data_IF_164093639764
#
_entry.id   IF_164093639764
#
_cell.length_a   1.000
_cell.length_b   1.000
_cell.length_c   1.000
_cell.angle_alpha   90.00
_cell.angle_beta   90.00
_cell.angle_gamma   90.00
#
_symmetry.space_group_name_H-M   'P 1'
#
loop_
_entity.id
_entity.type
_entity.pdbx_description
1 polymer ?
#
# COMPACT_ATOMS: atom_id res chain seq x y z
N UNK A 1 38.18 13.26 10.26
CA UNK A 1 37.15 12.63 8.94
C UNK A 1 36.97 11.77 9.39
N UNK A 2 35.57 11.51 9.70
CA UNK A 2 34.54 10.70 9.71
C UNK A 2 34.81 9.52 8.28
N UNK A 3 35.27 8.00 9.19
CA UNK A 3 35.41 6.90 8.01
C UNK A 3 34.12 7.11 7.36
N UNK A 4 33.67 6.41 5.70
CA UNK A 4 32.81 6.24 4.90
C UNK A 4 31.67 5.38 5.21
N UNK A 5 30.85 5.52 6.02
CA UNK A 5 29.76 4.57 6.21
C UNK A 5 29.59 3.22 5.47
N UNK A 6 29.50 2.35 5.51
CA UNK A 6 29.41 1.52 4.67
C UNK A 6 27.89 1.82 4.50
N UNK A 7 27.11 1.10 3.23
CA UNK A 7 25.53 1.47 2.84
C UNK A 7 25.06 0.41 3.39
N UNK A 8 23.88 0.52 3.88
CA UNK A 8 23.24 -0.40 4.95
C UNK A 8 22.78 -1.58 3.43
N UNK A 9 22.93 -3.12 3.96
CA UNK A 9 22.21 -3.64 2.95
C UNK A 9 20.93 -3.55 2.71
N UNK A 10 20.59 -4.06 1.41
CA UNK A 10 19.14 -4.20 0.71
C UNK A 10 18.23 -4.59 1.80
N UNK A 11 16.97 -4.61 2.05
CA UNK A 11 15.92 -5.19 2.99
C UNK A 11 15.06 -6.20 1.64
N UNK A 12 14.88 -7.07 1.81
CA UNK A 12 13.73 -8.09 0.86
C UNK A 12 12.49 -7.78 1.67
N UNK A 13 11.87 -6.72 0.84
CA UNK A 13 10.35 -6.52 1.11
C UNK A 13 9.32 -7.46 1.00
N UNK A 14 9.10 -8.57 1.71
CA UNK A 14 8.10 -9.95 1.47
C UNK A 14 6.87 -9.81 1.19
N UNK A 15 5.83 -8.36 1.51
CA UNK A 15 4.88 -7.87 1.55
C UNK A 15 4.45 -7.53 0.00
N UNK A 16 5.87 -7.04 -0.90
CA UNK A 16 5.60 -7.10 -2.45
C UNK A 16 5.17 -8.32 -2.92
N UNK A 17 5.51 -9.34 -2.88
CA UNK A 17 5.60 -10.60 -2.94
C UNK A 17 4.31 -11.32 -2.76
N UNK A 18 4.17 -11.50 -1.29
CA UNK A 18 2.71 -11.60 -0.33
C UNK A 18 2.24 -11.24 0.11
N UNK A 19 1.18 -10.41 0.40
CA UNK A 19 0.56 -9.10 0.40
C UNK A 19 -0.27 -10.08 1.82
N UNK A 20 -0.34 -11.39 1.93
CA UNK A 20 -0.94 -12.12 3.41
C UNK A 20 -0.14 -12.19 4.13
N UNK A 21 1.41 -12.90 3.93
CA UNK A 21 2.87 -13.28 4.91
C UNK A 21 2.34 -12.12 6.15
N UNK A 22 2.08 -12.58 7.51
CA UNK A 22 1.83 -11.93 8.65
C UNK A 22 2.97 -11.89 9.31
N UNK A 23 4.19 -12.69 9.42
CA UNK A 23 5.31 -12.73 10.47
C UNK A 23 6.32 -13.43 9.42
N UNK A 24 7.86 -13.08 9.55
CA UNK A 24 8.86 -13.80 9.19
C UNK A 24 9.94 -13.60 10.36
N UNK A 25 10.88 -14.74 10.30
CA UNK A 25 12.26 -14.08 10.75
C UNK A 25 12.81 -13.02 9.90
N UNK A 26 13.59 -12.67 10.60
CA UNK A 26 14.71 -11.96 10.03
C UNK A 26 16.18 -11.81 11.06
N UNK A 27 17.24 -10.96 10.34
CA UNK A 27 17.99 -11.11 10.87
C UNK A 27 18.43 -8.90 10.89
N UNK A 28 18.65 -8.74 12.30
CA UNK A 28 19.23 -7.33 12.25
C UNK A 28 20.70 -6.96 11.66
N UNK A 29 20.47 -5.47 10.67
CA UNK A 29 21.30 -5.44 9.46
C UNK A 29 22.36 -4.25 10.27
N UNK A 30 21.51 -3.69 10.85
CA UNK A 30 21.93 -2.19 11.23
C UNK A 30 20.35 -1.85 12.51
N UNK A 31 21.69 -0.39 13.15
CA UNK A 31 20.68 0.06 14.61
C UNK A 31 21.13 1.47 14.51
N UNK A 32 20.01 2.19 13.97
CA UNK A 32 20.34 3.93 14.48
C UNK A 32 19.50 4.17 15.85
N UNK A 33 20.49 4.36 17.13
CA UNK A 33 20.04 4.22 18.36
C UNK A 33 19.39 5.80 18.48
N UNK A 34 19.80 6.81 17.46
CA UNK A 34 19.42 8.39 18.09
C UNK A 34 18.24 8.34 17.60
N UNK A 35 17.24 7.37 16.45
CA UNK A 35 16.05 7.76 15.98
C UNK A 35 15.21 6.74 16.57
N UNK A 36 15.96 5.43 17.32
CA UNK A 36 15.32 3.95 17.47
C UNK A 36 14.96 3.16 16.37
N UNK A 37 15.81 3.22 15.50
CA UNK A 37 15.31 2.42 14.14
C UNK A 37 16.33 0.98 13.98
N UNK A 38 15.98 -0.01 13.61
CA UNK A 38 16.99 -1.01 12.66
C UNK A 38 16.12 -1.23 11.71
N UNK A 39 17.26 -1.61 10.84
CA UNK A 39 17.51 -2.25 9.30
C UNK A 39 17.20 -3.81 9.65
N UNK A 40 16.13 -4.08 8.42
CA UNK A 40 16.22 -5.64 8.42
C UNK A 40 16.94 -6.66 7.34
N UNK A 41 17.43 -7.88 7.47
CA UNK A 41 17.66 -8.30 6.28
C UNK A 41 16.34 -8.98 5.14
N UNK A 42 15.31 -8.93 5.42
CA UNK A 42 13.82 -9.61 5.18
C UNK A 42 12.91 -9.05 6.45
N UNK A 43 11.80 -8.13 5.29
CA UNK A 43 10.28 -7.92 6.26
C UNK A 43 9.21 -7.65 5.72
N UNK A 44 8.17 -8.56 6.61
CA UNK A 44 6.87 -8.49 5.83
C UNK A 44 6.01 -7.45 6.29
N UNK A 45 6.52 -6.08 6.94
CA UNK A 45 6.24 -4.80 7.14
C UNK A 45 6.50 -4.44 5.73
N UNK A 46 5.21 -3.38 5.43
CA UNK A 46 4.93 -3.01 4.13
C UNK A 46 5.42 -1.46 4.73
N UNK A 47 6.68 -0.62 3.92
CA UNK A 47 7.41 0.45 4.31
C UNK A 47 6.13 2.10 4.35
N UNK A 48 5.06 1.52 4.05
CA UNK A 48 4.64 2.88 2.97
C UNK A 48 5.21 3.50 1.64
N UNK A 49 4.61 4.29 1.04
CA UNK A 49 4.62 5.12 -0.32
C UNK A 49 3.29 4.61 -1.04
N UNK A 50 3.34 5.04 -2.32
CA UNK A 50 2.31 5.42 -3.24
C UNK A 50 0.99 5.54 -2.69
N UNK A 51 0.49 6.55 -1.45
CA UNK A 51 -0.24 7.03 -0.85
C UNK A 51 -0.87 6.40 0.06
N UNK A 52 -0.26 4.93 0.64
CA UNK A 52 -0.48 3.74 1.85
C UNK A 52 0.05 3.82 2.34
N UNK A 53 -0.56 4.51 3.64
CA UNK A 53 0.94 4.18 4.89
C UNK A 53 1.03 2.95 5.18
N UNK A 54 2.43 2.97 6.27
CA UNK A 54 3.25 1.92 6.58
C UNK A 54 2.82 0.98 7.54
N UNK A 55 2.94 -0.24 7.79
CA UNK A 55 2.54 -1.21 8.26
C UNK A 55 2.57 -0.82 10.21
N UNK A 56 1.88 -1.43 11.35
CA UNK A 56 2.74 -1.74 12.42
C UNK A 56 3.09 -2.79 12.81
N UNK A 57 3.34 -2.69 14.17
CA UNK A 57 2.88 -4.65 15.00
C UNK A 57 4.25 -4.47 15.38
N UNK A 58 5.25 -5.99 15.58
CA UNK A 58 6.36 -6.02 16.84
C UNK A 58 7.10 -7.11 16.27
N UNK A 59 8.32 -6.76 16.31
CA UNK A 59 9.68 -7.59 16.40
C UNK A 59 9.53 -8.49 17.73
N UNK A 60 10.30 -9.77 17.94
CA UNK A 60 10.29 -10.24 19.02
C UNK A 60 11.59 -10.99 19.15
N UNK A 61 12.50 -11.55 19.77
CA UNK A 61 14.14 -11.98 19.92
C UNK A 61 13.36 -13.37 20.66
N UNK A 62 14.49 -14.58 20.27
CA UNK A 62 14.09 -15.56 21.31
C UNK A 62 14.20 -15.75 22.91
N UNK A 63 14.63 -14.79 22.93
CA UNK A 63 14.96 -14.89 24.82
C UNK A 63 13.72 -13.92 25.06
N UNK A 64 12.76 -13.62 24.53
CA UNK A 64 11.36 -12.90 25.22
C UNK A 64 11.59 -11.36 24.83
N UNK A 65 12.10 -10.60 24.52
CA UNK A 65 12.45 -8.89 24.46
C UNK A 65 11.29 -8.89 23.33
N UNK A 66 10.62 -7.81 23.58
CA UNK A 66 10.06 -7.49 22.29
C UNK A 66 9.80 -5.40 22.32
N UNK A 67 9.58 -5.07 20.66
CA UNK A 67 9.77 -3.73 20.34
C UNK A 67 8.40 -3.85 19.83
N UNK A 68 7.62 -2.77 19.70
CA UNK A 68 6.46 -2.70 19.26
C UNK A 68 7.33 -1.58 18.13
N UNK A 69 6.69 -1.96 16.73
CA UNK A 69 7.36 -1.31 15.39
C UNK A 69 6.08 -0.49 14.94
N UNK A 70 6.65 0.99 15.18
CA UNK A 70 5.21 2.20 15.36
C UNK A 70 5.28 2.67 13.89
N UNK A 71 6.61 2.57 13.43
CA UNK A 71 6.38 3.07 11.94
C UNK A 71 7.74 2.21 11.21
N UNK A 72 7.55 2.14 9.53
CA UNK A 72 8.26 1.66 8.45
C UNK A 72 8.79 2.21 7.65
N UNK A 73 9.57 2.65 7.55
CA UNK A 73 10.04 4.16 6.33
C UNK A 73 11.44 2.84 5.30
N UNK A 74 11.23 3.16 3.80
CA UNK A 74 12.31 3.26 2.76
C UNK A 74 13.42 4.67 2.73
N UNK A 75 14.49 3.77 2.99
CA UNK A 75 15.65 4.88 2.76
C UNK A 75 16.87 4.40 2.17
N UNK A 76 16.43 4.69 0.42
CA UNK A 76 17.42 3.71 -0.48
C UNK A 76 16.56 2.76 -0.29
N UNK A 77 17.41 1.62 -0.73
CA UNK A 77 17.12 -0.47 -0.95
C UNK A 77 16.76 -0.64 0.28
N UNK A 78 17.06 -0.03 1.57
CA UNK A 78 16.82 -0.88 3.08
C UNK A 78 15.19 -0.12 3.60
N UNK A 79 14.93 -1.03 4.41
CA UNK A 79 13.69 -0.70 5.10
C UNK A 79 14.59 -0.60 6.52
N UNK A 80 13.63 0.74 7.42
CA UNK A 80 14.52 1.19 8.36
C UNK A 80 12.48 1.15 9.52
N UNK A 81 13.09 0.59 10.30
CA UNK A 81 11.28 0.34 11.40
C UNK A 81 12.10 0.48 12.64
N UNK A 82 11.17 1.99 12.64
CA UNK A 82 10.47 2.66 14.16
C UNK A 82 10.14 1.96 15.35
N UNK A 83 11.04 1.76 16.51
CA UNK A 83 11.00 0.79 17.32
C UNK A 83 10.05 1.33 18.92
N UNK A 84 9.48 1.45 19.38
CA UNK A 84 8.42 1.82 20.13
C UNK A 84 9.42 1.26 21.93
N UNK A 85 8.80 2.42 23.07
CA UNK A 85 9.24 1.87 23.96
C UNK A 85 10.93 2.23 24.29
N UNK A 86 11.08 2.54 25.90
CA UNK A 86 12.34 3.03 26.13
C UNK A 86 13.57 1.74 26.41
N UNK A 87 13.43 0.87 26.31
CA UNK A 87 14.06 -0.62 26.35
C UNK A 87 15.40 -0.73 25.99
N UNK A 88 16.70 -1.26 25.60
CA UNK A 88 17.53 -2.16 25.05
C UNK A 88 16.99 -1.59 23.63
N UNK A 89 17.56 -1.37 23.00
CA UNK A 89 16.97 -2.12 21.06
C UNK A 89 18.06 -3.04 20.81
N UNK A 90 17.51 -4.35 19.86
CA UNK A 90 18.40 -5.39 19.34
C UNK A 90 19.37 -5.17 19.00
N UNK A 91 20.46 -6.55 18.95
CA UNK A 91 21.95 -5.75 18.19
C UNK A 91 21.92 -6.66 16.97
N UNK A 92 22.86 -5.39 16.34
CA UNK A 92 23.07 -5.99 14.84
C UNK A 92 23.68 -7.62 15.20
N UNK A 93 22.97 -8.82 13.88
CA UNK A 93 23.36 -10.08 13.75
C UNK A 93 22.45 -10.39 14.41
N UNK A 94 21.63 -10.32 15.41
CA UNK A 94 20.33 -10.78 16.69
C UNK A 94 19.40 -11.11 15.51
N UNK A 95 19.23 -12.26 15.60
CA UNK A 95 17.72 -12.93 15.35
C UNK A 95 16.47 -12.35 15.62
N UNK A 96 15.35 -11.90 14.91
CA UNK A 96 14.16 -11.48 15.23
C UNK A 96 12.98 -11.91 14.52
N UNK A 97 11.82 -12.28 14.85
CA UNK A 97 10.99 -12.44 14.43
C UNK A 97 9.99 -11.06 14.40
N UNK A 98 9.47 -10.71 13.08
CA UNK A 98 8.27 -9.90 12.81
C UNK A 98 7.25 -9.97 12.52
N UNK A 99 5.97 -9.72 13.54
CA UNK A 99 4.71 -9.88 13.06
C UNK A 99 4.16 -8.51 12.74
N UNK A 100 3.35 -8.52 11.83
CA UNK A 100 2.74 -7.00 11.87
C UNK A 100 0.82 -7.42 12.38
N UNK A 101 0.90 -5.97 12.38
CA UNK A 101 -0.72 -5.76 12.92
C UNK A 101 -1.52 -6.03 11.61
N UNK A 102 -1.99 -7.26 11.76
CA UNK A 102 -2.75 -7.96 10.73
C UNK A 102 -4.27 -7.32 10.52
N UNK A 103 -5.14 -6.67 11.27
CA UNK A 103 -6.02 -6.05 10.85
C UNK A 103 -5.80 -4.80 10.37
N UNK A 104 -4.84 -3.69 10.98
CA UNK A 104 -4.50 -2.59 10.09
C UNK A 104 -3.88 -2.94 8.92
N UNK A 105 -3.40 -4.22 8.56
CA UNK A 105 -2.81 -4.37 6.82
C UNK A 105 -4.25 -4.75 6.04
N UNK A 106 -4.59 -5.59 6.77
CA UNK A 106 -6.23 -6.15 5.56
C UNK A 106 -6.64 -4.44 5.45
N UNK A 107 -7.12 -3.98 6.55
CA UNK A 107 -8.14 -3.37 5.93
C UNK A 107 -7.35 -2.20 4.97
N UNK A 108 -6.10 -1.65 5.51
CA UNK A 108 -5.22 -1.08 3.57
C UNK A 108 -5.30 -1.84 2.57
N UNK A 109 -5.23 -2.65 2.94
CA UNK A 109 -5.41 -4.04 1.51
C UNK A 109 -6.68 -3.57 1.13
N UNK A 110 -8.25 -3.51 1.49
CA UNK A 110 -9.10 -3.38 1.38
C UNK A 110 -9.22 -1.66 0.43
N UNK A 111 -8.71 -0.92 1.64
CA UNK A 111 -9.13 0.40 1.08
C UNK A 111 -8.23 0.63 0.08
N UNK A 112 -7.09 0.02 -0.33
CA UNK A 112 -6.25 0.36 -1.90
C UNK A 112 -6.66 -0.54 -2.93
N UNK A 113 -7.08 -1.88 -2.77
CA UNK A 113 -8.21 -2.19 -3.68
C UNK A 113 -9.00 -1.26 -3.99
N UNK A 114 -10.05 -0.73 -3.25
CA UNK A 114 -11.30 -0.41 -2.95
C UNK A 114 -10.62 0.66 -4.30
N UNK A 115 -9.58 1.88 -4.10
CA UNK A 115 -9.03 2.58 -5.18
C UNK A 115 -8.77 2.45 -6.17
N UNK A 116 -8.32 1.62 -6.26
CA UNK A 116 -7.54 0.33 -7.93
C UNK A 116 -9.24 0.09 -9.03
N UNK A 117 -10.03 -0.29 -8.10
CA UNK A 117 -11.35 -0.26 -8.61
C UNK A 117 -12.00 1.22 -8.78
N UNK A 118 -12.13 1.78 -8.18
CA UNK A 118 -12.48 3.42 -8.42
C UNK A 118 -12.30 4.10 -9.75
N UNK A 119 -10.78 3.63 -9.62
CA UNK A 119 -9.46 4.08 -10.87
C UNK A 119 -10.05 3.52 -12.23
N UNK A 120 -9.66 2.65 -12.58
CA UNK A 120 -10.33 1.75 -13.21
C UNK A 120 -11.75 1.56 -13.65
N UNK A 121 -12.61 1.76 -12.66
CA UNK A 121 -13.70 2.74 -13.56
C UNK A 121 -14.16 3.82 -14.04
N UNK A 122 -13.40 4.92 -13.65
CA UNK A 122 -13.26 5.90 -13.90
C UNK A 122 -12.28 6.11 -15.06
N UNK A 123 -11.23 5.38 -15.44
CA UNK A 123 -10.29 5.54 -16.72
C UNK A 123 -11.07 4.65 -17.67
N UNK A 124 -12.07 3.58 -17.32
CA UNK A 124 -12.56 2.97 -18.01
C UNK A 124 -13.86 3.85 -18.93
N UNK A 125 -14.77 5.11 -18.32
CA UNK A 125 -15.40 5.24 -18.64
C UNK A 125 -15.69 6.47 -18.61
N UNK A 126 -14.87 7.45 -17.58
CA UNK A 126 -14.17 8.52 -18.74
C UNK A 126 -13.18 9.18 -19.35
N UNK A 127 -12.48 7.68 -19.89
CA UNK A 127 -10.85 8.21 -19.96
C UNK A 127 -9.71 9.06 -18.95
N UNK A 128 -10.55 9.37 -17.47
CA UNK A 128 -9.49 10.32 -16.65
C UNK A 128 -8.49 9.88 -16.24
N UNK A 129 -7.86 10.71 -15.86
CA UNK A 129 -5.99 10.04 -14.93
C UNK A 129 -6.12 10.98 -13.50
N UNK A 130 -5.69 9.99 -12.46
CA UNK A 130 -5.48 10.33 -11.09
C UNK A 130 -4.40 11.65 -11.34
N UNK A 131 -4.98 12.64 -10.46
CA UNK A 131 -3.87 13.51 -9.97
C UNK A 131 -3.65 13.57 -8.83
N UNK A 132 -4.12 12.70 -7.66
CA UNK A 132 -3.40 12.74 -6.54
C UNK A 132 -4.48 11.75 -5.91
N UNK A 133 -4.00 11.20 -4.60
CA UNK A 133 -4.41 10.22 -3.70
C UNK A 133 -3.87 10.44 -2.41
N UNK A 134 -4.67 9.91 -1.26
CA UNK A 134 -4.23 9.94 0.32
C UNK A 134 -5.15 8.73 0.42
N UNK A 135 -4.64 7.45 1.63
CA UNK A 135 -5.88 6.49 1.97
C UNK A 135 -4.90 6.66 3.57
N UNK A 136 -6.33 5.88 4.54
CA UNK A 136 -6.23 5.71 5.72
C UNK A 136 -6.93 4.36 5.84
N UNK A 137 -6.80 3.99 6.97
CA UNK A 137 -7.09 2.33 7.26
C UNK A 137 -8.82 2.16 6.98
N UNK A 138 -9.68 3.23 7.03
CA UNK A 138 -11.17 3.14 6.93
C UNK A 138 -11.32 3.84 5.71
N UNK A 139 -10.69 4.49 5.33
CA UNK A 139 -11.53 5.38 4.07
C UNK A 139 -10.37 5.76 3.04
N UNK A 140 -10.68 6.85 1.75
CA UNK A 140 -9.58 7.04 1.14
C UNK A 140 -10.22 8.49 0.44
N UNK A 141 -9.35 9.20 -0.38
CA UNK A 141 -9.46 10.41 -1.69
C UNK A 141 -8.98 9.84 -2.17
N UNK A 142 -9.40 10.31 -3.89
CA UNK A 142 -8.41 10.06 -5.05
C UNK A 142 -9.33 11.46 -5.85
N UNK A 143 -8.04 12.18 -6.44
CA UNK A 143 -8.94 13.08 -7.55
C UNK A 143 -7.99 12.83 -9.01
N UNK A 144 -8.72 13.25 -9.43
CA UNK A 144 -9.51 13.07 -11.37
C UNK A 144 -9.21 14.21 -12.32
N UNK A 145 -8.32 14.19 -13.30
CA UNK A 145 -8.55 14.83 -13.91
C UNK A 145 -9.57 14.85 -15.07
N UNK A 146 -11.06 15.36 -14.52
CA UNK A 146 -12.56 15.31 -15.49
C UNK A 146 -13.23 16.88 -15.17
N UNK A 147 -13.75 17.44 -15.94
CA UNK A 147 -14.70 18.26 -16.46
C UNK A 147 -16.37 18.26 -15.30
N UNK A 148 -16.93 16.99 -15.49
CA UNK A 148 -17.97 16.41 -14.94
C UNK A 148 -18.10 15.29 -14.17
N UNK A 149 -18.92 15.48 -13.29
CA UNK A 149 -18.92 14.30 -12.12
C UNK A 149 -20.37 14.14 -12.24
N UNK A 150 -20.83 13.70 -13.31
CA UNK A 150 -21.84 12.81 -13.13
C UNK A 150 -21.73 11.14 -12.54
N UNK A 151 -21.26 11.03 -11.18
CA UNK A 151 -20.61 9.91 -10.77
C UNK A 151 -21.76 9.51 -10.34
N UNK A 152 -22.42 8.16 -10.38
CA UNK A 152 -23.48 7.58 -9.70
C UNK A 152 -23.12 6.52 -8.86
N UNK A 153 -23.47 6.31 -7.56
CA UNK A 153 -23.00 5.42 -6.53
C UNK A 153 -23.01 3.63 -7.46
N UNK A 154 -24.38 3.74 -7.82
CA UNK A 154 -24.33 2.39 -9.34
C UNK A 154 -22.98 1.79 -9.90
N UNK A 155 -22.32 2.50 -9.92
CA UNK A 155 -21.24 1.75 -10.86
C UNK A 155 -19.82 1.58 -9.72
N UNK A 156 -19.62 2.16 -8.72
CA UNK A 156 -19.07 1.36 -7.71
C UNK A 156 -19.82 -0.22 -6.95
N UNK A 157 -20.88 -0.69 -7.74
CA UNK A 157 -21.26 -2.16 -7.76
C UNK A 157 -20.09 -2.99 -8.34
N UNK A 158 -19.11 -2.88 -9.09
CA UNK A 158 -17.95 -3.33 -9.22
C UNK A 158 -17.57 -4.34 -8.16
N UNK A 159 -17.28 -4.08 -7.12
CA UNK A 159 -16.74 -4.40 -6.56
C UNK A 159 -16.86 -5.70 -5.84
N UNK A 160 -18.42 -5.92 -5.68
CA UNK A 160 -19.30 -7.16 -5.91
C UNK A 160 -19.13 -8.33 -6.69
N UNK A 161 -18.50 -7.59 -7.69
CA UNK A 161 -18.31 -8.65 -9.04
C UNK A 161 -17.87 -9.45 -9.26
N UNK A 162 -16.24 -9.46 -7.91
CA UNK A 162 -15.53 -10.69 -7.94
C UNK A 162 -14.91 -10.47 -8.42
N UNK A 163 -13.65 -9.68 -8.56
CA UNK A 163 -12.42 -9.72 -9.89
C UNK A 163 -11.02 -9.94 -8.53
N UNK A 164 -10.73 -11.24 -9.54
CA UNK A 164 -9.62 -11.71 -9.28
C UNK A 164 -8.45 -10.23 -8.90
N UNK A 165 -7.42 -10.43 -7.92
CA UNK A 165 -6.32 -9.92 -7.95
C UNK A 165 -4.93 -10.39 -8.27
N UNK A 166 -4.08 -9.75 -9.44
CA UNK A 166 -2.40 -10.70 -9.62
C UNK A 166 -1.95 -9.68 -9.14
N UNK A 167 -0.64 -10.23 -9.12
CA UNK A 167 0.73 -9.15 -8.72
C UNK A 167 2.12 -10.02 -9.73
N UNK A 168 2.44 -9.30 -10.20
CA UNK A 168 3.79 -9.55 -10.72
C UNK A 168 4.35 -8.86 -11.21
N UNK A 169 5.74 -9.41 -11.46
CA UNK A 169 6.92 -8.34 -11.93
C UNK A 169 7.54 -8.46 -13.13
N UNK A 170 7.37 -7.24 -13.92
CA UNK A 170 8.02 -7.38 -15.26
C UNK A 170 9.20 -6.51 -15.40
N UNK A 171 10.72 -6.96 -16.19
CA UNK A 171 11.32 -5.90 -16.85
C UNK A 171 10.91 -4.70 -17.30
N UNK A 172 11.76 -3.39 -16.92
CA UNK A 172 11.03 -2.19 -16.96
C UNK A 172 10.84 -2.31 -18.23
N UNK A 173 11.54 -2.63 -19.36
CA UNK A 173 11.51 -2.22 -20.71
C UNK A 173 10.06 -3.29 -21.01
N UNK A 174 10.12 -3.90 -20.95
CA UNK A 174 8.39 -4.73 -20.90
C UNK A 174 7.38 -4.25 -20.25
N UNK A 175 7.48 -3.59 -19.16
CA UNK A 175 6.52 -3.24 -18.45
C UNK A 175 6.01 -1.62 -19.29
N UNK A 176 6.97 -0.88 -19.72
CA UNK A 176 6.95 0.37 -20.40
C UNK A 176 5.83 0.33 -21.55
N UNK A 177 6.04 -1.38 -22.49
CA UNK A 177 5.15 -1.59 -23.46
C UNK A 177 3.62 -1.81 -23.50
N UNK A 178 3.32 -1.39 -22.22
CA UNK A 178 1.76 -1.69 -21.72
C UNK A 178 1.37 -0.45 -21.96
N UNK A 179 0.29 -0.51 -22.59
CA UNK A 179 0.01 1.14 -22.46
C UNK A 179 -1.43 1.37 -21.47
N UNK A 180 -1.07 2.71 -21.22
CA UNK A 180 -2.04 3.11 -19.79
C UNK A 180 -1.60 2.37 -18.22
N UNK A 181 -0.29 2.06 -18.50
CA UNK A 181 0.23 1.40 -16.97
C UNK A 181 0.28 2.42 -16.00
N UNK A 182 0.57 3.39 -16.53
CA UNK A 182 0.74 4.82 -15.04
C UNK A 182 -0.24 5.23 -15.29
N UNK A 183 -1.47 5.65 -14.38
CA UNK A 183 -3.23 6.24 -14.38
C UNK A 183 -2.90 7.23 -13.52
N UNK A 184 -1.69 7.49 -13.37
CA UNK A 184 -1.26 8.75 -12.58
C UNK A 184 -1.08 10.10 -13.63
N UNK A 185 -1.23 11.24 -13.49
CA UNK A 185 -0.91 12.18 -14.62
C UNK A 185 0.91 12.35 -14.41
N UNK A 186 1.39 12.32 -13.55
CA UNK A 186 2.99 12.17 -13.15
C UNK A 186 3.63 11.00 -13.27
N UNK A 187 4.26 10.53 -13.98
CA UNK A 187 5.15 9.17 -13.52
C UNK A 187 5.70 9.26 -12.37
N UNK A 188 5.10 8.65 -11.16
CA UNK A 188 5.56 8.33 -9.43
C UNK A 188 6.72 7.45 -9.39
N UNK A 189 6.96 6.59 -10.85
CA UNK A 189 7.87 5.13 -10.70
C UNK A 189 9.40 5.53 -10.25
N UNK A 190 9.92 5.20 -9.67
CA UNK A 190 11.71 5.81 -9.70
C UNK A 190 12.16 5.47 -10.82
N UNK A 191 13.55 6.50 -10.67
CA UNK A 191 14.32 6.09 -11.80
C UNK A 191 15.42 4.95 -11.81
N UNK A 192 15.46 4.80 -12.58
CA UNK A 192 16.24 3.17 -12.72
C UNK A 192 15.91 2.12 -12.20
N UNK A 193 14.71 1.97 -11.84
CA UNK A 193 14.14 0.15 -11.33
C UNK A 193 14.25 -0.43 -12.75
N UNK A 194 15.20 -1.62 -12.29
CA UNK A 194 15.22 -2.80 -13.04
C UNK A 194 13.69 -3.54 -13.42
N UNK A 195 13.34 -3.65 -12.77
CA UNK A 195 11.51 -4.35 -12.78
C UNK A 195 10.43 -3.58 -12.15
N UNK A 196 9.65 -3.76 -12.69
CA UNK A 196 8.08 -2.79 -12.31
C UNK A 196 7.29 -4.15 -11.50
N UNK A 197 6.24 -3.90 -10.55
CA UNK A 197 5.81 -4.89 -10.12
C UNK A 197 4.36 -4.16 -10.48
N UNK A 198 3.65 -4.49 -11.14
CA UNK A 198 2.23 -4.55 -11.78
C UNK A 198 1.31 -4.89 -10.67
N UNK A 199 0.01 -4.70 -10.46
CA UNK A 199 -1.06 -5.06 -9.92
C UNK A 199 -2.52 -4.69 -10.67
N UNK A 200 -2.86 -6.13 -11.18
CA UNK A 200 -4.26 -6.36 -12.15
C UNK A 200 -5.30 -6.95 -11.39
N UNK A 201 -6.33 -5.81 -11.35
CA UNK A 201 -7.52 -6.14 -10.83
C UNK A 201 -8.22 -6.87 -12.35
N UNK A 202 -8.32 -8.22 -12.76
CA UNK A 202 -8.38 -9.02 -14.03
C UNK A 202 -9.86 -8.36 -14.58
N UNK A 203 -10.26 -7.59 -15.22
CA UNK A 203 -10.66 -7.05 -16.39
C UNK A 203 -11.23 -6.09 -16.49
N UNK A 204 -10.75 -5.19 -15.08
CA UNK A 204 -11.25 -3.99 -14.58
C UNK A 204 -10.07 -2.95 -14.65
N UNK A 205 -8.72 -3.40 -14.31
CA UNK A 205 -7.54 -2.63 -13.70
C UNK A 205 -5.94 -2.86 -13.90
N UNK A 206 -5.05 -1.95 -14.59
CA UNK A 206 -4.13 -2.37 -14.57
C UNK A 206 -2.94 -1.19 -14.59
N UNK A 207 -2.46 -1.42 -13.30
CA UNK A 207 -1.46 -0.66 -12.97
C UNK A 207 0.10 -0.85 -12.70
N UNK A 208 1.40 -0.03 -12.48
CA UNK A 208 2.32 -0.09 -11.75
C UNK A 208 1.90 0.36 -10.57
N UNK A 209 2.39 -0.42 -9.61
CA UNK A 209 1.91 -0.20 -8.34
C UNK A 209 2.41 -0.78 -7.05
N UNK A 210 3.12 -0.26 -6.14
CA UNK A 210 4.11 -0.86 -4.56
C UNK A 210 3.35 -1.03 -3.93
N UNK A 211 1.98 -0.90 -3.66
CA UNK A 211 0.94 -1.08 -2.48
C UNK A 211 1.12 -2.02 -2.16
N UNK A 212 -0.18 -3.34 -1.27
CA UNK A 212 -0.85 -4.38 -0.59
C UNK A 212 -1.83 -4.49 -0.96
N UNK A 213 -2.64 -5.28 -1.78
CA UNK A 213 -3.82 -5.72 -2.13
C UNK A 213 -4.35 -6.82 -1.80
N UNK A 214 -5.61 -7.13 -1.79
CA UNK A 214 -6.43 -7.84 -1.40
C UNK A 214 -6.46 -8.95 -2.79
N UNK A 215 -6.64 -10.10 -2.18
CA UNK A 215 -6.87 -11.29 -3.62
C UNK A 215 -8.27 -11.38 -4.62
N UNK A 216 -8.90 -10.89 -4.02
CA UNK A 216 -10.61 -10.69 -4.50
C UNK A 216 -10.97 -9.63 -4.38
N UNK A 217 -11.90 -8.70 -5.02
CA UNK A 217 -12.43 -7.15 -4.90
C UNK A 217 -13.65 -7.91 -4.08
N UNK A 218 -14.48 -8.86 -3.79
CA UNK A 218 -15.16 -9.26 -2.66
C UNK A 218 -14.70 -8.99 -1.40
N UNK A 219 -13.43 -9.57 -0.99
CA UNK A 219 -12.67 -8.95 0.50
C UNK A 219 -12.90 -7.57 0.18
N UNK A 220 -12.97 -6.75 -0.20
CA UNK A 220 -13.36 -5.45 -0.01
C UNK A 220 -14.46 -5.18 0.99
N UNK A 221 -15.21 -5.87 1.01
CA UNK A 221 -16.76 -5.69 1.14
C UNK A 221 -17.72 -4.42 0.52
N UNK A 222 -18.28 -3.89 1.73
CA UNK A 222 -18.29 -3.11 0.86
C UNK A 222 -18.32 -1.28 0.76
N UNK A 223 -18.56 -0.89 0.18
CA UNK A 223 -17.69 0.85 -0.29
C UNK A 223 -18.75 1.46 -0.32
N UNK A 224 -18.36 2.71 0.55
CA UNK A 224 -19.58 3.68 0.06
C UNK A 224 -18.11 5.38 -0.19
N UNK A 225 -18.94 5.77 -1.93
CA UNK A 225 -18.58 7.16 -1.87
C UNK A 225 -19.54 8.64 -1.00
N UNK A 226 -18.84 8.62 0.01
CA UNK A 226 -19.21 9.91 1.11
C UNK A 226 -19.09 11.56 0.71
N UNK A 227 -18.48 11.76 -0.43
CA UNK A 227 -18.20 12.91 -1.01
C UNK A 227 -17.72 13.25 -2.46
N UNK A 228 -18.21 14.29 -3.07
CA UNK A 228 -17.52 14.63 -4.01
C UNK A 228 -17.67 16.28 -4.25
N UNK A 229 -15.91 16.42 -4.43
CA UNK A 229 -16.06 18.03 -4.86
C UNK A 229 -15.16 18.13 -5.76
N UNK A 230 -15.51 19.10 -6.17
CA UNK A 230 -14.92 20.15 -7.50
C UNK A 230 -13.88 20.99 -6.70
N UNK A 231 -11.92 20.59 -7.34
CA UNK A 231 -10.90 21.07 -7.15
C UNK A 231 -10.47 22.26 -8.40
N UNK A 232 -11.44 22.73 -8.66
CA UNK A 232 -11.06 23.48 -10.02
C UNK A 232 -11.89 22.96 -10.82
N UNK A 233 -11.63 23.48 -12.36
CA UNK A 233 -12.36 23.52 -13.35
C UNK A 233 -12.49 22.18 -13.84
N UNK A 234 -11.16 20.95 -14.16
CA UNK A 234 -10.83 20.37 -14.81
C UNK A 234 -10.18 19.02 -13.30
N UNK A 235 -10.52 19.09 -12.35
CA UNK A 235 -10.30 18.24 -11.29
C UNK A 235 -11.41 18.48 -10.17
N UNK A 236 -12.23 16.77 -10.09
CA UNK A 236 -13.18 16.23 -9.16
C UNK A 236 -12.10 15.20 -8.07
N UNK A 237 -12.28 15.37 -6.73
CA UNK A 237 -12.46 14.83 -5.69
C UNK A 237 -13.57 13.97 -5.51
N UNK A 238 -13.00 12.44 -5.53
CA UNK A 238 -14.21 11.53 -4.95
C UNK A 238 -13.49 10.82 -3.22
N UNK A 239 -14.35 10.91 -2.39
CA UNK A 239 -14.36 10.72 -1.07
C UNK A 239 -14.94 9.58 -0.83
N UNK A 240 -14.13 8.18 -0.43
CA UNK A 240 -14.53 6.75 -0.19
C UNK A 240 -14.24 6.51 1.36
N UNK A 241 -15.52 5.46 2.22
CA UNK A 241 -15.17 5.12 2.79
C UNK A 241 -15.40 3.38 2.85
N UNK A 242 -14.68 2.20 3.38
CA UNK A 242 -15.18 1.05 3.61
C UNK A 242 -16.41 1.19 4.41
N UNK A 243 -17.89 0.07 4.45
CA UNK A 243 -18.54 -0.27 5.13
C UNK A 243 -18.48 -1.64 5.58
N UNK A 244 -18.60 -1.84 6.89
CA UNK A 244 -18.04 -3.52 7.01
C UNK A 244 -19.90 -3.93 7.37
N UNK A 245 -19.98 -5.37 6.50
CA UNK A 245 -21.17 -5.67 6.01
C UNK A 245 -22.30 -5.75 7.65
N UNK A 246 -22.31 -5.30 8.57
CA UNK A 246 -23.00 -5.11 9.50
C UNK A 246 -23.47 -4.52 9.74
N UNK A 247 -23.49 -3.60 8.80
CA UNK A 247 -24.69 -2.00 8.71
C UNK A 247 -26.16 -2.05 7.38
N UNK A 248 -25.66 -2.98 6.95
CA UNK A 248 -26.50 -3.39 5.69
C UNK A 248 -28.03 -3.59 5.68
N UNK A 249 -28.49 -3.42 7.06
CA UNK A 249 -29.55 -3.98 7.79
C UNK A 249 -30.82 -2.72 8.14
N UNK A 250 -30.27 -1.34 8.19
CA UNK A 250 -31.25 -0.28 8.08
C UNK A 250 -31.38 1.08 7.33
N UNK A 251 -31.13 1.08 6.07
CA UNK A 251 -31.53 1.98 4.94
C UNK A 251 -32.47 1.02 3.97
N UNK A 252 -33.46 0.66 5.00
CA UNK A 252 -35.04 0.29 3.85
C UNK A 252 -36.43 0.51 5.43
N UNK A 253 -36.21 2.19 5.45
CA UNK A 253 -37.59 2.43 5.94
C UNK A 253 -37.86 3.90 5.26
#
# INVERSE_FOLDING_TARGET
MTAPETPTPPTLLLSQRDAYQRACEATVLAVDPASREVALDQSVFYPGGGGQPCDTGTLRSADGAAWPVTAVRKAGPTAWHALGGDGPLPEVGQAVTGEIDWERRHRLMRTHTALHVLCGVVFRDYGSLVTGGNMGVDGARMDFEMDSADFTPARVAEIAAGHPTRVRFLPREEAFQIPDLIRTKTNLLPEGIAEVRIVEIVGLDLQADGGTHVADTREVGGLRVVGTRSKGKANKRLEIVLVDDAVAGDAAS
#
